data_IF_992630576053
#
_entry.id   IF_992630576053
#
_cell.length_a   1.000
_cell.length_b   1.000
_cell.length_c   1.000
_cell.angle_alpha   90.00
_cell.angle_beta   90.00
_cell.angle_gamma   90.00
#
_symmetry.space_group_name_H-M   'P 1'
#
loop_
_entity.id
_entity.type
_entity.pdbx_description
1 polymer ?
#
# COMPACT_ATOMS: atom_id res chain seq x y z
N UNK A 1 -12.37 18.27 9.36
CA UNK A 1 -13.10 17.10 8.83
C UNK A 1 -13.73 17.46 7.36
N UNK A 2 -13.48 16.51 6.60
CA UNK A 2 -14.06 16.90 4.86
C UNK A 2 -15.08 16.07 5.06
N UNK A 3 -16.34 16.70 4.19
CA UNK A 3 -17.14 16.15 4.20
C UNK A 3 -17.26 14.70 3.96
N UNK A 4 -16.04 14.44 3.08
CA UNK A 4 -16.75 12.88 1.76
C UNK A 4 -16.19 11.77 2.49
N UNK A 5 -14.92 11.39 3.86
CA UNK A 5 -14.94 10.30 3.95
C UNK A 5 -13.76 9.33 2.80
N UNK A 6 -13.72 10.18 1.63
CA UNK A 6 -12.31 9.86 0.86
C UNK A 6 -11.33 10.05 1.34
N UNK A 7 -10.05 9.43 1.26
CA UNK A 7 -8.65 10.65 1.60
C UNK A 7 -8.00 11.36 0.29
N UNK A 8 -7.74 12.81 0.96
CA UNK A 8 -7.92 13.72 0.28
C UNK A 8 -6.14 13.60 -0.72
N UNK A 9 -6.25 12.59 -1.45
CA UNK A 9 -5.20 12.58 -2.60
C UNK A 9 -5.08 13.39 -3.85
N UNK A 10 -4.33 13.87 -3.75
CA UNK A 10 -4.24 15.32 -5.07
C UNK A 10 -5.20 15.68 -4.70
N UNK A 11 -5.36 17.15 -4.23
CA UNK A 11 -6.16 18.40 -4.92
C UNK A 11 -5.78 19.43 -6.10
N UNK A 12 -6.27 18.79 -7.25
CA UNK A 12 -6.13 19.75 -8.16
C UNK A 12 -6.01 21.29 -8.35
N UNK A 13 -5.49 21.92 -7.47
CA UNK A 13 -5.66 23.67 -7.37
C UNK A 13 -6.66 24.39 -8.41
N UNK A 14 -8.04 24.68 -8.29
CA UNK A 14 -8.31 25.36 -9.58
C UNK A 14 -8.01 26.44 -10.30
N UNK A 15 -7.39 27.06 -9.35
CA UNK A 15 -6.90 28.36 -10.32
C UNK A 15 -5.17 27.97 -11.17
N UNK A 16 -4.71 26.95 -10.25
CA UNK A 16 -3.27 26.84 -10.93
C UNK A 16 -2.94 25.55 -11.63
N UNK A 17 -4.04 24.45 -11.48
CA UNK A 17 -3.87 23.28 -12.56
C UNK A 17 -2.90 22.51 -11.54
N UNK A 18 -1.82 22.73 -10.67
CA UNK A 18 -0.87 22.27 -10.57
C UNK A 18 -1.54 21.38 -9.05
N UNK A 19 -1.19 20.09 -9.70
CA UNK A 19 -1.29 18.81 -8.61
C UNK A 19 -0.43 18.90 -7.42
N UNK A 20 -1.10 19.23 -6.25
CA UNK A 20 -0.63 19.47 -4.79
C UNK A 20 -0.17 18.46 -4.19
N UNK A 21 0.87 17.71 -4.16
CA UNK A 21 1.20 16.85 -3.30
C UNK A 21 0.64 16.64 -2.18
N UNK A 22 -0.41 15.17 -1.80
CA UNK A 22 -1.14 14.91 -0.52
C UNK A 22 -0.03 15.32 0.41
N UNK A 23 -0.77 16.54 1.15
CA UNK A 23 0.03 17.17 2.49
C UNK A 23 0.25 16.61 3.27
N UNK A 24 -0.83 15.41 3.83
CA UNK A 24 -0.84 14.05 4.72
C UNK A 24 -0.30 12.68 4.78
N UNK A 25 0.41 11.96 5.19
CA UNK A 25 0.37 10.51 4.76
C UNK A 25 -0.70 10.00 5.14
N UNK A 26 -1.49 8.99 4.28
CA UNK A 26 -2.69 7.78 4.71
C UNK A 26 -2.19 7.43 6.06
N UNK A 27 -2.76 7.47 7.32
CA UNK A 27 -2.40 6.93 8.64
C UNK A 27 -2.48 5.60 8.53
N UNK A 28 -3.04 4.88 7.40
CA UNK A 28 -2.77 3.35 7.12
C UNK A 28 -1.47 2.89 6.78
N UNK A 29 -0.77 3.55 5.94
CA UNK A 29 0.71 3.20 5.29
C UNK A 29 1.18 4.01 6.47
N UNK A 30 1.42 4.44 7.53
CA UNK A 30 2.26 4.98 8.62
C UNK A 30 2.05 3.96 9.50
N UNK A 31 1.01 3.51 9.77
CA UNK A 31 0.89 1.69 10.75
C UNK A 31 1.23 0.96 10.29
N UNK A 32 0.96 0.78 8.88
CA UNK A 32 1.83 -0.75 8.19
C UNK A 32 3.06 -0.12 8.33
N UNK A 33 3.83 0.39 8.24
CA UNK A 33 5.18 0.85 8.05
C UNK A 33 5.59 0.92 9.54
N UNK A 34 5.07 0.58 10.47
CA UNK A 34 4.87 0.84 11.42
C UNK A 34 5.23 -0.69 12.30
N UNK A 35 3.87 -1.35 11.84
CA UNK A 35 4.23 -2.82 12.01
C UNK A 35 5.24 -4.04 11.30
N UNK A 36 5.89 -3.07 10.18
CA UNK A 36 7.02 -3.89 9.46
C UNK A 36 8.33 -3.80 10.91
N UNK A 37 8.55 -2.67 11.29
CA UNK A 37 9.30 -2.24 11.70
C UNK A 37 8.88 -3.42 13.41
N UNK A 38 8.05 -3.49 13.90
CA UNK A 38 7.41 -4.33 14.98
C UNK A 38 8.03 -6.14 14.58
N UNK A 39 7.61 -6.43 12.95
CA UNK A 39 8.03 -7.77 12.71
C UNK A 39 9.18 -7.98 12.77
N UNK A 40 10.05 -6.72 12.23
CA UNK A 40 11.73 -6.76 12.35
C UNK A 40 12.29 -6.97 13.41
N UNK A 41 11.72 -6.60 14.86
CA UNK A 41 11.55 -6.43 16.32
C UNK A 41 11.43 -7.86 16.86
N UNK A 42 10.17 -8.52 16.62
CA UNK A 42 10.33 -9.92 16.67
C UNK A 42 10.97 -10.86 16.17
N UNK A 43 11.56 -10.62 14.83
CA UNK A 43 12.08 -11.31 14.31
C UNK A 43 14.02 -11.42 14.59
N UNK A 44 14.23 -10.45 15.13
CA UNK A 44 15.46 -10.09 16.27
C UNK A 44 15.73 -10.63 17.27
N UNK A 45 14.78 -10.92 18.01
CA UNK A 45 14.62 -11.42 19.12
C UNK A 45 14.43 -12.70 19.14
N UNK A 46 14.17 -13.35 18.32
CA UNK A 46 13.84 -14.68 17.61
C UNK A 46 14.96 -15.18 17.54
N UNK A 47 15.85 -14.38 16.78
CA UNK A 47 17.36 -14.50 16.13
C UNK A 47 18.22 -14.77 17.58
N UNK A 48 18.01 -13.61 18.74
CA UNK A 48 18.62 -13.97 19.58
C UNK A 48 18.47 -14.27 20.58
N UNK A 49 17.61 -15.09 20.60
CA UNK A 49 17.30 -16.31 21.29
C UNK A 49 18.05 -17.61 21.01
N UNK A 50 17.89 -18.08 19.39
CA UNK A 50 17.80 -18.86 18.90
C UNK A 50 19.69 -19.01 19.00
N UNK A 51 20.48 -17.67 19.28
CA UNK A 51 21.73 -17.66 19.22
C UNK A 51 22.27 -17.84 20.77
N UNK A 52 21.72 -17.41 21.55
CA UNK A 52 21.99 -17.54 22.75
C UNK A 52 21.96 -18.88 23.08
N UNK A 53 20.86 -19.81 23.31
CA UNK A 53 20.80 -20.95 22.93
C UNK A 53 22.09 -21.79 22.49
N UNK A 54 22.04 -21.53 21.38
CA UNK A 54 23.52 -22.20 20.47
C UNK A 54 24.64 -21.79 21.06
N UNK A 55 25.05 -20.88 22.31
CA UNK A 55 26.33 -20.21 22.58
C UNK A 55 26.21 -21.30 23.95
N UNK A 56 25.14 -21.12 24.39
CA UNK A 56 24.92 -21.98 25.78
C UNK A 56 25.27 -23.42 25.46
N UNK A 57 24.46 -23.92 24.24
CA UNK A 57 24.67 -25.49 24.34
C UNK A 57 26.19 -26.10 23.17
N UNK A 58 26.65 -25.00 23.27
CA UNK A 58 28.29 -24.93 22.28
C UNK A 58 28.00 -25.25 20.47
N UNK A 59 26.81 -25.67 20.63
CA UNK A 59 26.61 -25.61 18.98
C UNK A 59 26.53 -24.86 17.64
N UNK A 60 27.93 -24.30 17.16
CA UNK A 60 28.18 -23.36 16.10
C UNK A 60 27.44 -23.27 15.15
N UNK A 61 26.93 -24.86 14.73
CA UNK A 61 25.98 -24.64 13.50
C UNK A 61 24.85 -24.01 13.80
N UNK A 62 23.88 -24.00 14.89
CA UNK A 62 22.98 -23.13 15.10
C UNK A 62 23.26 -21.76 14.93
N UNK A 63 24.53 -20.94 15.59
CA UNK A 63 24.82 -19.45 15.61
C UNK A 63 24.91 -19.40 13.89
N UNK A 64 25.82 -20.64 13.31
CA UNK A 64 26.04 -20.30 11.82
C UNK A 64 24.76 -19.98 11.35
N UNK A 65 24.07 -20.96 11.63
CA UNK A 65 22.34 -20.78 10.68
C UNK A 65 21.78 -19.50 11.06
N UNK A 66 21.94 -18.65 11.75
CA UNK A 66 20.96 -17.61 12.55
C UNK A 66 22.02 -16.15 11.41
N UNK A 67 22.56 -16.20 11.25
CA UNK A 67 23.45 -15.27 10.22
C UNK A 67 22.31 -14.79 9.32
N UNK A 68 21.77 -16.28 8.25
CA UNK A 68 20.70 -15.21 6.74
C UNK A 68 19.53 -14.73 7.60
N UNK A 69 19.55 -15.21 9.07
CA UNK A 69 18.26 -14.74 9.54
C UNK A 69 18.12 -13.13 9.95
N UNK A 70 19.43 -12.48 10.21
CA UNK A 70 19.68 -10.98 10.37
C UNK A 70 19.37 -10.02 9.14
N UNK A 71 19.85 -10.81 8.00
CA UNK A 71 19.42 -10.24 6.63
C UNK A 71 17.62 -9.74 6.43
N UNK A 72 17.04 -11.22 7.12
CA UNK A 72 15.69 -10.90 6.72
C UNK A 72 15.31 -9.52 7.68
N UNK A 73 15.56 -9.52 9.18
CA UNK A 73 15.42 -8.33 10.29
C UNK A 73 15.90 -7.10 8.89
N UNK A 74 16.77 -6.85 8.52
CA UNK A 74 17.61 -5.71 7.75
C UNK A 74 16.35 -5.47 6.73
N UNK A 75 16.00 -6.40 5.71
CA UNK A 75 15.36 -6.81 5.11
C UNK A 75 13.47 -6.27 5.25
N UNK A 76 13.21 -6.43 6.22
CA UNK A 76 12.05 -6.29 7.39
C UNK A 76 11.94 -4.66 7.09
N UNK A 77 12.98 -4.18 7.95
CA UNK A 77 13.50 -2.42 8.23
C UNK A 77 13.40 -1.57 6.78
N UNK A 78 14.19 -2.40 5.39
CA UNK A 78 14.45 -1.55 4.35
C UNK A 78 12.51 -1.59 3.65
N UNK A 79 11.68 -2.64 3.98
CA UNK A 79 10.82 -2.66 2.91
C UNK A 79 9.58 -1.54 4.53
N UNK A 80 9.43 -1.64 5.74
CA UNK A 80 9.23 -0.48 6.60
C UNK A 80 9.47 0.98 6.19
N UNK A 81 10.75 1.07 5.95
CA UNK A 81 11.25 2.49 5.14
C UNK A 81 10.56 2.56 4.20
N UNK A 82 10.69 1.67 2.93
CA UNK A 82 9.85 1.92 1.92
C UNK A 82 8.52 2.01 1.32
N UNK A 83 7.68 1.48 2.75
CA UNK A 83 6.63 1.69 2.86
C UNK A 83 5.71 3.22 3.55
N UNK A 84 7.20 3.47 4.12
CA UNK A 84 6.69 4.86 4.57
C UNK A 84 7.25 6.08 3.65
N UNK A 85 7.78 5.68 2.69
CA UNK A 85 8.34 6.42 1.70
C UNK A 85 7.14 6.38 0.64
N UNK A 86 6.34 5.63 0.62
CA UNK A 86 5.02 5.34 -0.22
C UNK A 86 5.54 4.95 -1.60
N UNK A 87 7.34 4.15 -1.73
CA UNK A 87 7.11 3.40 -2.61
C UNK A 87 6.52 2.09 -3.32
N UNK A 88 6.29 1.99 -4.61
CA UNK A 88 5.16 0.91 -5.01
C UNK A 88 5.93 -0.19 -5.06
N UNK A 89 7.13 -0.12 -5.65
CA UNK A 89 7.42 -1.71 -5.23
C UNK A 89 7.95 -2.44 -3.74
N UNK A 90 7.92 -1.82 -3.16
CA UNK A 90 7.90 -1.90 -2.03
C UNK A 90 7.01 -2.22 -1.54
N UNK A 91 5.63 -2.21 -1.56
CA UNK A 91 4.30 -2.81 -1.25
C UNK A 91 4.33 -3.77 -1.68
N UNK A 92 4.78 -4.56 -3.01
CA UNK A 92 4.32 -5.67 -3.54
C UNK A 92 5.38 -6.65 -2.98
N UNK A 93 6.69 -6.10 -2.32
CA UNK A 93 7.58 -6.82 -1.80
C UNK A 93 7.07 -7.32 -0.05
N UNK A 94 6.22 -6.63 0.75
CA UNK A 94 5.82 -6.21 1.78
C UNK A 94 4.86 -7.56 1.39
N UNK A 95 3.80 -7.24 0.47
CA UNK A 95 2.77 -8.55 0.52
C UNK A 95 2.95 -9.65 0.56
N UNK A 96 4.43 -10.01 -0.68
CA UNK A 96 4.86 -11.03 -0.74
C UNK A 96 5.49 -12.08 0.83
N UNK A 97 6.19 -10.69 1.62
CA UNK A 97 7.12 -11.26 2.85
C UNK A 97 6.23 -11.47 3.65
N UNK A 98 4.89 -10.66 3.79
CA UNK A 98 3.62 -10.95 4.87
C UNK A 98 3.20 -12.68 4.52
N UNK A 99 2.72 -12.77 3.14
CA UNK A 99 2.39 -14.41 2.83
C UNK A 99 3.82 -15.04 3.47
N UNK A 100 4.46 -15.42 3.23
CA UNK A 100 5.99 -16.16 3.37
C UNK A 100 5.92 -16.18 5.12
N UNK A 101 6.15 -15.40 5.61
CA UNK A 101 6.26 -14.91 7.30
C UNK A 101 4.55 -15.78 8.14
N UNK A 102 3.73 -15.73 7.25
CA UNK A 102 2.43 -16.33 7.44
C UNK A 102 2.58 -17.81 7.48
N UNK A 103 2.92 -18.41 6.27
CA UNK A 103 3.18 -19.83 5.98
C UNK A 103 4.42 -20.07 7.16
N UNK A 104 5.35 -19.48 7.20
CA UNK A 104 6.39 -19.70 8.44
C UNK A 104 5.94 -19.44 9.62
N UNK A 105 5.04 -19.09 9.98
CA UNK A 105 4.45 -18.72 11.40
C UNK A 105 3.62 -20.02 12.10
N UNK A 106 2.99 -20.00 10.64
CA UNK A 106 2.02 -21.28 11.09
C UNK A 106 2.84 -22.82 10.85
N UNK A 107 3.95 -22.63 10.00
CA UNK A 107 5.06 -23.76 9.94
C UNK A 107 5.66 -24.28 11.18
N UNK A 108 6.05 -23.32 12.18
CA UNK A 108 6.67 -22.94 13.73
C UNK A 108 5.84 -23.53 14.51
N UNK A 109 4.39 -22.95 14.80
CA UNK A 109 3.10 -23.30 15.34
C UNK A 109 2.79 -24.53 15.36
N UNK A 110 3.14 -25.31 14.29
CA UNK A 110 2.84 -26.30 13.67
C UNK A 110 3.79 -27.33 14.28
N UNK A 111 4.77 -27.26 14.13
CA UNK A 111 6.11 -28.04 14.68
C UNK A 111 6.29 -27.70 16.06
N UNK A 112 6.13 -27.00 16.69
CA UNK A 112 6.09 -26.31 18.31
C UNK A 112 4.75 -27.33 19.13
N UNK A 113 3.83 -26.97 18.33
CA UNK A 113 2.41 -28.50 19.13
C UNK A 113 3.02 -29.65 18.55
N UNK A 114 3.42 -30.35 17.28
CA UNK A 114 4.01 -31.46 17.47
C UNK A 114 4.84 -31.70 18.40
N UNK A 115 6.31 -31.34 18.71
CA UNK A 115 6.79 -31.78 20.10
C UNK A 115 6.53 -31.37 21.07
N UNK A 116 5.67 -30.60 21.50
CA UNK A 116 5.21 -30.77 22.77
C UNK A 116 4.61 -31.82 23.79
N UNK A 117 4.54 -33.23 22.50
CA UNK A 117 3.89 -34.04 22.94
C UNK A 117 5.44 -35.32 23.76
N UNK A 118 6.30 -34.85 23.03
CA UNK A 118 7.44 -35.37 23.21
C UNK A 118 8.45 -34.70 24.72
N UNK A 119 7.90 -33.60 25.44
CA UNK A 119 8.56 -32.81 26.51
C UNK A 119 7.43 -33.03 27.81
N UNK A 120 8.46 -33.83 28.62
CA UNK A 120 7.81 -33.95 29.72
C UNK A 120 7.38 -33.07 30.63
N UNK A 121 8.45 -31.53 31.08
CA UNK A 121 8.10 -30.44 31.55
C UNK A 121 7.30 -29.18 30.92
N UNK A 122 6.36 -29.88 29.44
CA UNK A 122 6.14 -28.96 28.64
C UNK A 122 7.01 -27.96 28.03
N UNK A 123 6.33 -27.67 26.63
CA UNK A 123 6.88 -26.78 25.99
C UNK A 123 6.95 -25.14 26.29
N UNK A 124 8.06 -24.36 26.52
CA UNK A 124 8.17 -23.25 27.04
C UNK A 124 7.30 -22.11 26.47
N UNK A 125 6.32 -21.44 26.98
CA UNK A 125 5.45 -20.69 26.36
C UNK A 125 5.74 -19.73 25.37
N UNK A 126 6.67 -18.89 25.26
CA UNK A 126 7.22 -18.39 24.50
C UNK A 126 7.83 -18.95 23.12
N UNK A 127 7.99 -20.49 22.73
CA UNK A 127 7.74 -21.15 21.63
C UNK A 127 6.70 -21.09 20.95
N UNK A 128 5.20 -20.40 21.61
CA UNK A 128 4.13 -20.59 21.02
C UNK A 128 3.79 -19.08 20.89
N UNK A 129 4.15 -18.12 21.92
CA UNK A 129 4.20 -16.91 21.71
C UNK A 129 4.42 -15.99 20.50
N UNK A 130 5.63 -16.36 20.27
CA UNK A 130 6.11 -15.22 19.25
C UNK A 130 6.57 -16.19 17.92
N UNK A 131 5.79 -17.42 16.96
CA UNK A 131 4.77 -17.20 16.08
C UNK A 131 3.32 -17.52 16.20
N UNK A 132 2.88 -16.88 17.36
CA UNK A 132 1.72 -16.77 17.20
C UNK A 132 1.42 -15.40 17.26
N UNK A 133 2.40 -14.33 17.61
CA UNK A 133 2.45 -12.79 17.11
C UNK A 133 2.78 -12.94 16.22
N UNK A 134 3.75 -13.53 15.54
CA UNK A 134 4.07 -13.32 14.00
C UNK A 134 2.61 -13.37 12.75
N UNK A 135 2.11 -14.82 13.55
CA UNK A 135 0.90 -14.89 12.61
C UNK A 135 -0.36 -14.26 12.62
N UNK A 136 -0.59 -13.87 13.75
CA UNK A 136 -1.50 -12.32 14.03
C UNK A 136 -1.02 -10.87 13.40
N UNK A 137 0.48 -10.53 13.34
CA UNK A 137 0.82 -9.32 13.04
C UNK A 137 0.48 -9.35 11.34
N UNK A 138 1.25 -10.86 10.47
CA UNK A 138 1.22 -10.84 9.30
C UNK A 138 -0.11 -11.01 8.44
N UNK A 139 -1.29 -11.16 9.33
CA UNK A 139 -2.56 -11.05 9.16
C UNK A 139 -3.02 -9.89 9.43
N UNK A 140 -2.80 -8.69 9.86
CA UNK A 140 -2.96 -7.89 10.10
C UNK A 140 -2.26 -7.08 8.85
N UNK A 141 -1.25 -7.40 8.94
CA UNK A 141 -0.20 -6.20 7.47
C UNK A 141 -0.80 -6.78 6.12
N UNK A 142 -1.41 -7.75 5.99
CA UNK A 142 -1.92 -8.13 4.83
C UNK A 142 -3.47 -7.79 4.44
N UNK A 143 -3.71 -7.54 5.17
CA UNK A 143 -5.36 -6.85 5.40
C UNK A 143 -5.36 -5.40 5.14
N UNK A 144 -4.44 -4.54 6.17
CA UNK A 144 -4.29 -3.26 5.81
C UNK A 144 -3.35 -3.11 4.13
N UNK A 145 -2.46 -3.80 3.49
CA UNK A 145 -1.64 -3.72 2.40
C UNK A 145 -2.87 -4.07 1.74
N UNK A 146 -3.91 -4.85 1.38
CA UNK A 146 -4.82 -4.42 0.61
C UNK A 146 -6.18 -3.46 0.83
N UNK A 147 -6.37 -3.08 1.83
CA UNK A 147 -6.68 -1.50 1.86
C UNK A 147 -6.19 -0.49 1.10
N UNK A 148 -4.64 -0.33 1.36
CA UNK A 148 -4.05 0.50 0.88
C UNK A 148 -3.75 0.49 -0.40
N UNK A 149 -4.27 -0.59 -1.14
CA UNK A 149 -3.74 -1.40 -2.30
C UNK A 149 -3.62 -0.15 -3.54
N UNK A 150 -5.01 0.82 -3.40
CA UNK A 150 -5.83 2.24 -4.11
C UNK A 150 -4.57 3.14 -4.46
N UNK A 151 -3.97 3.23 -3.01
CA UNK A 151 -2.80 4.40 -2.97
C UNK A 151 -1.38 3.87 -3.75
N UNK A 152 -1.02 2.68 -3.75
CA UNK A 152 0.22 2.36 -4.16
C UNK A 152 -0.05 2.07 -6.41
N UNK A 153 -1.40 2.09 -6.42
CA UNK A 153 -1.51 1.93 -7.78
C UNK A 153 -1.38 3.35 -9.08
N UNK A 154 -0.37 2.80 -10.00
CA UNK A 154 0.02 4.31 -10.70
C UNK A 154 -0.98 4.67 -11.24
N UNK A 155 -1.05 5.97 -11.38
CA UNK A 155 -1.79 6.84 -11.92
C UNK A 155 -1.33 6.56 -13.62
N UNK A 156 -2.19 6.21 -14.28
CA UNK A 156 -1.85 5.95 -15.39
C UNK A 156 -1.68 7.35 -16.26
N UNK A 157 -0.20 7.56 -16.91
CA UNK A 157 0.59 8.10 -17.43
C UNK A 157 -0.70 8.78 -18.65
N UNK A 158 -1.36 8.22 -19.12
CA UNK A 158 -3.01 8.32 -20.18
C UNK A 158 -3.57 9.32 -19.12
N UNK A 159 -3.95 8.67 -18.34
CA UNK A 159 -5.02 9.58 -17.73
C UNK A 159 -4.69 10.84 -16.75
N UNK A 160 -3.31 11.07 -16.43
CA UNK A 160 -2.55 12.25 -16.21
C UNK A 160 -2.31 13.02 -17.49
N UNK A 161 -2.11 12.72 -18.81
CA UNK A 161 -2.34 13.66 -19.71
C UNK A 161 -3.47 14.08 -19.99
N UNK A 162 -4.77 13.18 -20.00
CA UNK A 162 -6.33 13.28 -20.56
C UNK A 162 -6.71 14.11 -19.50
N UNK A 163 -6.33 14.41 -17.81
CA UNK A 163 -6.87 15.55 -17.08
C UNK A 163 -5.85 16.78 -17.22
N UNK A 164 -4.55 17.11 -17.86
CA UNK A 164 -4.04 18.15 -18.31
C UNK A 164 -5.10 18.58 -19.29
N UNK A 165 -5.34 17.61 -20.70
CA UNK A 165 -5.51 18.26 -21.86
C UNK A 165 -7.64 18.69 -21.25
N UNK A 166 -8.25 17.97 -20.57
CA UNK A 166 -9.67 18.77 -20.04
C UNK A 166 -9.42 19.61 -19.00
N UNK A 167 -8.29 20.02 -18.58
CA UNK A 167 -8.47 21.22 -17.71
C UNK A 167 -7.40 22.61 -18.40
N UNK A 168 -6.57 22.05 -19.89
CA UNK A 168 -6.72 23.14 -20.57
C UNK A 168 -7.82 23.60 -21.40
N UNK A 169 -8.68 22.92 -21.61
CA UNK A 169 -10.58 22.70 -22.98
C UNK A 169 -10.69 23.46 -21.85
N UNK A 170 -10.92 23.58 -20.36
CA UNK A 170 -11.82 24.28 -19.71
C UNK A 170 -11.10 25.15 -19.07
N UNK A 171 -9.68 25.80 -19.31
CA UNK A 171 -9.11 27.17 -19.45
C UNK A 171 -9.45 27.79 -20.50
N UNK A 172 -9.46 27.14 -22.13
CA UNK A 172 -9.52 28.02 -23.00
C UNK A 172 -11.13 28.44 -23.41
N UNK A 173 -12.17 27.71 -22.51
CA UNK A 173 -14.01 27.68 -22.31
C UNK A 173 -13.83 29.03 -21.81
N UNK A 174 -13.03 29.32 -20.98
CA UNK A 174 -13.18 30.29 -19.39
C UNK A 174 -12.89 31.59 -20.51
N UNK A 175 -11.70 31.45 -20.99
CA UNK A 175 -10.93 32.22 -22.01
C UNK A 175 -11.94 32.60 -22.85
N UNK A 176 -12.29 31.80 -23.64
CA UNK A 176 -13.50 31.80 -24.81
C UNK A 176 -14.46 33.24 -24.23
N UNK A 177 -15.38 32.69 -22.97
CA UNK A 177 -16.14 32.83 -22.52
C UNK A 177 -15.98 35.01 -22.03
N UNK A 178 -14.75 34.75 -21.40
CA UNK A 178 -14.13 36.12 -21.20
C UNK A 178 -14.06 36.67 -22.61
N UNK A 179 -13.47 36.40 -23.38
CA UNK A 179 -13.38 37.31 -24.88
C UNK A 179 -14.55 37.53 -25.21
N UNK A 180 -15.91 37.15 -25.23
CA UNK A 180 -17.41 37.33 -25.93
C UNK A 180 -17.73 36.62 -26.81
N UNK A 181 -16.82 35.78 -27.21
CA UNK A 181 -17.71 35.21 -28.68
C UNK A 181 -18.87 34.70 -28.56
N UNK A 182 -19.50 35.02 -28.65
CA UNK A 182 -20.95 34.87 -28.69
C UNK A 182 -21.03 33.42 -30.11
N UNK A 183 -21.91 32.64 -29.32
CA UNK A 183 -21.48 31.41 -30.69
C UNK A 183 -22.69 32.22 -31.62
N UNK A 184 -22.49 31.13 -32.99
CA UNK A 184 -22.48 31.59 -34.28
C UNK A 184 -24.18 31.14 -34.58
N UNK A 185 -24.91 32.28 -34.67
CA UNK A 185 -25.86 32.53 -34.97
C UNK A 185 -26.74 31.34 -35.86
N UNK A 186 -27.93 30.16 -35.45
CA UNK A 186 -28.09 28.94 -36.11
C UNK A 186 -28.67 29.83 -37.40
N UNK A 187 -28.48 29.46 -38.86
CA UNK A 187 -28.65 30.09 -39.88
C UNK A 187 -30.04 29.43 -40.15
N UNK A 188 -31.18 29.69 -39.62
CA UNK A 188 -32.42 28.95 -40.16
C UNK A 188 -32.72 29.47 -41.86
N UNK A 189 -32.29 28.81 -42.51
CA UNK A 189 -32.78 28.37 -43.89
C UNK A 189 -33.71 28.14 -44.03
N UNK A 190 -34.94 28.47 -43.96
CA UNK A 190 -36.40 27.75 -44.08
C UNK A 190 -36.46 28.09 -45.84
N UNK A 191 -36.64 27.02 -46.36
CA UNK A 191 -36.82 26.74 -47.91
C UNK A 191 -37.16 25.79 -47.96
N UNK A 192 -39.08 25.82 -48.61
CA UNK A 192 -39.72 24.90 -48.86
C UNK A 192 -40.97 24.92 -48.52
N UNK A 193 -41.77 25.89 -49.66
CA UNK A 193 -42.87 25.52 -50.38
C UNK A 193 -43.74 24.74 -49.80
N UNK A 194 -45.41 25.48 -50.65
CA UNK A 194 -46.13 25.40 -51.79
C UNK A 194 -47.22 26.42 -52.56
N UNK A 195 -46.83 27.17 -53.80
CA UNK A 195 -48.18 27.86 -54.40
C UNK A 195 -48.74 27.02 -55.44
N UNK A 196 -49.88 26.37 -54.91
CA UNK A 196 -51.06 25.72 -55.96
C UNK A 196 -52.48 25.96 -55.08
N UNK A 197 -53.29 26.52 -55.87
CA UNK A 197 -54.64 26.58 -55.57
C UNK A 197 -55.27 27.43 -55.69
N UNK A 198 -55.87 28.51 -56.81
CA UNK A 198 -56.98 29.02 -57.10
C UNK A 198 -57.27 28.38 -58.70
N UNK A 199 -58.38 28.42 -58.16
CA UNK A 199 -60.03 27.69 -59.37
C UNK A 199 -59.23 26.85 -61.07
#
# INVERSE_FOLDING_TARGET
MGVDGKPDYAKIDPKTGQVTPPKERPMGVTILAMMYFIMAGVTAVQILVVIFWGLVDFEFGTVCCAIPFFLVVLFYLSIGAGLFMMMRQFWFWALLLAILGLLFAIGNLASTYAYSDWYPDGVPAYLYAIPAIQLVVNLVIIFYLFQVKDLFREIDPKQVQQMQIQSMEKQLEVMKKQQGEEPPAEDKKEIGGDSEGEE
#
